data_IF_977229360804
#
_entry.id   IF_977229360804
#
_cell.length_a   1.000
_cell.length_b   1.000
_cell.length_c   1.000
_cell.angle_alpha   90.00
_cell.angle_beta   90.00
_cell.angle_gamma   90.00
#
_symmetry.space_group_name_H-M   'P 1'
#
loop_
_entity.id
_entity.type
_entity.pdbx_description
1 polymer ?
#
# COMPACT_ATOMS: atom_id res chain seq x y z
N UNK A 1 -16.63 -6.22 -4.90
CA UNK A 1 -16.64 -7.24 -3.56
C UNK A 1 -17.16 -6.69 -2.49
N UNK A 2 -16.46 -5.44 -2.13
CA UNK A 2 -16.46 -4.99 -0.40
C UNK A 2 -17.73 -4.56 -0.34
N UNK A 3 -18.45 -3.94 -1.47
CA UNK A 3 -20.22 -3.43 -1.41
C UNK A 3 -20.97 -4.19 -1.27
N UNK A 4 -20.88 -5.66 -1.32
CA UNK A 4 -21.66 -6.71 -0.94
C UNK A 4 -21.19 -7.37 0.22
N UNK A 5 -19.88 -7.37 0.55
CA UNK A 5 -19.15 -7.56 1.66
C UNK A 5 -20.40 -6.67 2.63
N UNK A 6 -20.29 -5.64 2.96
CA UNK A 6 -20.34 -4.70 3.50
C UNK A 6 -22.12 -4.71 4.05
N UNK A 7 -23.01 -4.55 2.82
CA UNK A 7 -24.42 -5.49 2.70
C UNK A 7 -24.27 -6.73 3.83
N UNK A 8 -23.65 -7.63 3.54
CA UNK A 8 -23.67 -9.16 3.75
C UNK A 8 -23.62 -8.91 5.46
N UNK A 9 -22.55 -7.98 5.63
CA UNK A 9 -22.34 -7.51 7.35
C UNK A 9 -23.33 -7.15 7.81
N UNK A 10 -24.38 -6.06 6.97
CA UNK A 10 -25.36 -5.79 7.96
C UNK A 10 -24.81 -4.51 8.40
N UNK A 11 -23.86 -3.74 7.95
CA UNK A 11 -23.18 -2.33 8.07
C UNK A 11 -24.02 -1.17 7.60
N UNK A 12 -24.15 0.00 8.20
CA UNK A 12 -24.72 0.93 8.46
C UNK A 12 -24.25 2.08 7.31
N UNK A 13 -23.68 1.59 6.37
CA UNK A 13 -22.93 2.27 5.43
C UNK A 13 -23.78 3.49 4.82
N UNK A 14 -23.17 4.68 4.74
CA UNK A 14 -23.38 5.83 4.03
C UNK A 14 -23.44 5.81 2.69
N UNK A 15 -24.62 6.45 1.51
CA UNK A 15 -24.41 6.38 0.63
C UNK A 15 -23.98 8.13 -0.25
N UNK A 16 -23.93 7.96 -1.07
CA UNK A 16 -23.84 9.05 -2.15
C UNK A 16 -25.30 9.79 -2.69
N UNK A 17 -25.40 11.09 -2.69
CA UNK A 17 -26.72 11.55 -2.83
C UNK A 17 -27.12 11.42 -4.50
N UNK A 18 -27.95 11.44 -5.12
CA UNK A 18 -28.28 11.57 -6.36
C UNK A 18 -29.26 10.08 -6.71
N UNK A 19 -29.27 10.20 -8.11
CA UNK A 19 -29.70 9.26 -8.93
C UNK A 19 -29.45 7.40 -8.83
N UNK A 20 -28.12 7.50 -8.84
CA UNK A 20 -27.10 6.35 -8.54
C UNK A 20 -26.68 6.38 -7.30
N UNK A 21 -27.09 6.36 -6.13
CA UNK A 21 -26.09 6.43 -4.80
C UNK A 21 -25.07 4.83 -5.06
N UNK A 22 -24.11 5.15 -4.77
CA UNK A 22 -22.75 4.00 -4.35
C UNK A 22 -22.68 4.53 -2.68
N UNK A 23 -22.17 3.33 -2.27
CA UNK A 23 -21.33 3.50 -0.89
C UNK A 23 -20.26 4.30 -1.02
N UNK A 24 -20.27 4.67 0.46
CA UNK A 24 -18.95 6.01 0.56
C UNK A 24 -18.06 5.41 0.37
N UNK A 25 -16.97 4.89 0.00
CA UNK A 25 -16.04 4.10 0.05
C UNK A 25 -14.54 4.07 -0.68
N UNK A 26 -13.72 4.19 -0.10
CA UNK A 26 -12.73 4.62 -0.81
C UNK A 26 -11.44 3.44 -0.54
N UNK A 27 -10.50 3.00 -1.41
CA UNK A 27 -9.47 2.53 -0.89
C UNK A 27 -7.68 3.44 -1.01
N UNK A 28 -6.79 3.20 -0.10
CA UNK A 28 -5.77 4.18 -0.38
C UNK A 28 -4.87 3.75 -1.88
N UNK A 29 -4.56 2.52 -1.84
CA UNK A 29 -4.00 2.52 -3.06
C UNK A 29 -3.97 0.64 -3.33
N UNK A 30 -4.99 0.76 -4.30
CA UNK A 30 -5.77 -0.45 -5.06
C UNK A 30 -4.26 -1.37 -5.49
N UNK A 31 -4.79 -2.23 -5.11
CA UNK A 31 -3.42 -3.63 -5.22
C UNK A 31 -3.87 -4.25 -6.90
N UNK A 32 -1.77 -4.22 -7.47
CA UNK A 32 -2.21 -4.52 -8.48
C UNK A 32 -2.58 -6.10 -9.02
N UNK A 33 -3.37 -6.92 -10.25
CA UNK A 33 -3.15 -8.16 -10.38
C UNK A 33 -2.31 -8.33 -10.47
N UNK A 34 -2.55 -9.42 -9.55
CA UNK A 34 -1.05 -10.65 -9.57
C UNK A 34 0.30 -10.46 -8.56
N UNK A 35 -0.47 -9.41 -7.45
CA UNK A 35 0.23 -9.19 -6.10
C UNK A 35 -0.36 -9.43 -4.88
N UNK A 36 0.29 -9.75 -3.80
CA UNK A 36 -0.79 -10.22 -2.67
C UNK A 36 -0.01 -8.96 -1.55
N UNK A 37 -1.07 -8.62 -0.45
CA UNK A 37 -0.44 -7.85 0.21
C UNK A 37 -1.43 -8.50 1.74
N UNK A 38 -0.59 -7.72 2.73
CA UNK A 38 -0.58 -7.34 3.90
C UNK A 38 -0.86 -6.02 5.11
N UNK A 39 -0.93 -5.16 4.08
CA UNK A 39 -0.97 -3.70 4.15
C UNK A 39 -1.98 -2.82 3.07
N UNK A 40 -3.70 -3.63 3.23
CA UNK A 40 -4.36 -2.94 2.16
C UNK A 40 -5.25 -1.98 3.28
N UNK A 41 -5.74 -0.78 2.74
CA UNK A 41 -6.88 0.45 3.50
C UNK A 41 -7.83 0.73 2.67
N UNK A 42 -8.85 1.05 3.43
CA UNK A 42 -9.90 1.13 2.57
C UNK A 42 -10.83 2.11 3.84
N UNK A 43 -11.30 3.24 3.27
CA UNK A 43 -12.13 4.26 4.56
C UNK A 43 -13.40 3.53 3.72
N UNK A 44 -14.34 3.71 4.65
CA UNK A 44 -15.94 3.73 5.04
C UNK A 44 -16.28 4.08 5.80
N UNK A 45 -17.25 5.19 5.07
CA UNK A 45 -18.70 6.08 5.92
C UNK A 45 -19.87 5.20 6.29
N UNK A 46 -19.81 5.69 7.61
CA UNK A 46 -21.27 4.55 8.32
C UNK A 46 -21.84 5.58 8.97
N UNK A 47 -23.23 5.65 9.22
CA UNK A 47 -23.77 6.28 9.88
C UNK A 47 -23.82 6.01 11.52
N UNK A 48 -23.77 4.77 11.61
CA UNK A 48 -23.46 4.11 12.94
C UNK A 48 -22.44 3.00 13.07
N UNK A 49 -22.03 2.75 14.41
CA UNK A 49 -21.01 1.30 14.42
C UNK A 49 -21.50 0.82 15.23
N UNK A 50 -21.43 -0.73 16.40
CA UNK A 50 -21.81 -1.06 17.56
C UNK A 50 -20.14 -0.96 18.02
N UNK A 51 -19.14 -1.05 17.25
CA UNK A 51 -17.75 -1.20 17.98
C UNK A 51 -16.78 -1.48 16.56
N UNK A 52 -15.49 -0.61 16.33
CA UNK A 52 -15.01 -1.36 16.24
C UNK A 52 -14.40 -2.96 15.31
N UNK A 53 -14.16 -3.46 16.78
CA UNK A 53 -14.15 -5.36 16.66
C UNK A 53 -15.63 -5.90 16.30
N UNK A 54 -16.49 -5.86 16.65
CA UNK A 54 -18.19 -5.91 16.18
C UNK A 54 -18.01 -5.95 14.03
N UNK A 55 -17.64 -4.25 13.61
CA UNK A 55 -17.00 -4.49 12.50
C UNK A 55 -16.08 -5.53 11.73
N UNK A 56 -15.20 -5.62 12.49
CA UNK A 56 -14.27 -6.26 11.65
C UNK A 56 -14.66 -8.11 11.88
N UNK A 57 -15.43 -8.46 12.79
CA UNK A 57 -16.00 -9.71 13.60
C UNK A 57 -16.99 -9.97 11.85
N UNK A 58 -17.82 -9.00 11.43
CA UNK A 58 -19.06 -8.97 11.04
C UNK A 58 -18.78 -8.82 9.37
N UNK A 59 -17.91 -8.46 8.68
CA UNK A 59 -16.94 -7.77 7.69
C UNK A 59 -16.44 -9.54 7.46
N UNK A 60 -15.58 -9.75 8.41
CA UNK A 60 -14.72 -11.43 8.71
C UNK A 60 -15.52 -12.32 8.16
N UNK A 61 -16.72 -12.28 8.75
CA UNK A 61 -17.66 -13.17 8.37
C UNK A 61 -18.30 -13.14 7.30
N UNK A 62 -18.69 -11.80 6.40
CA UNK A 62 -18.80 -12.07 5.20
C UNK A 62 -17.81 -12.07 4.04
N UNK A 63 -16.72 -12.37 4.27
CA UNK A 63 -15.55 -12.39 3.11
C UNK A 63 -15.63 -13.71 3.20
N UNK A 64 -14.27 -13.85 2.24
CA UNK A 64 -14.22 -15.37 1.30
C UNK A 64 -12.52 -15.16 1.56
N UNK A 65 -12.08 -16.83 1.54
CA UNK A 65 -10.60 -17.01 1.74
C UNK A 65 -9.75 -16.13 0.97
N UNK A 66 -8.57 -15.39 1.41
CA UNK A 66 -7.84 -14.74 1.11
C UNK A 66 -7.97 -13.49 1.00
N UNK A 67 -9.32 -13.09 1.74
CA UNK A 67 -9.86 -11.56 2.17
C UNK A 67 -9.47 -11.72 3.66
N UNK A 68 -8.66 -11.19 4.53
CA UNK A 68 -9.05 -10.84 5.87
C UNK A 68 -8.98 -9.69 6.36
N UNK A 69 -10.01 -9.25 7.30
CA UNK A 69 -10.01 -7.37 7.98
C UNK A 69 -9.24 -7.90 9.16
N UNK A 70 -8.34 -7.11 9.44
CA UNK A 70 -7.34 -7.26 10.40
C UNK A 70 -7.34 -6.40 11.35
N UNK A 71 -7.95 -4.96 11.60
CA UNK A 71 -8.09 -3.96 11.95
C UNK A 71 -9.30 -3.12 11.82
N UNK A 72 -10.18 -2.28 12.53
CA UNK A 72 -10.86 -1.63 12.21
C UNK A 72 -10.38 -0.44 13.17
N UNK A 73 -10.50 1.14 12.62
CA UNK A 73 -10.15 1.75 13.45
C UNK A 73 -11.27 2.93 12.39
N UNK A 74 -11.51 4.03 14.18
CA UNK A 74 -12.33 5.17 13.74
C UNK A 74 -11.42 6.56 13.40
N UNK A 75 -11.43 7.14 12.54
CA UNK A 75 -10.77 7.94 11.90
C UNK A 75 -11.27 9.33 12.18
N UNK A 76 -9.75 10.30 12.63
CA UNK A 76 -10.37 12.04 13.29
C UNK A 76 -11.57 12.58 11.94
N UNK A 77 -12.60 13.30 12.28
CA UNK A 77 -13.02 14.12 11.50
C UNK A 77 -12.43 15.16 10.41
N UNK A 78 -11.19 15.43 10.86
CA UNK A 78 -10.32 15.93 9.66
C UNK A 78 -9.37 14.71 9.09
N UNK A 79 -10.02 13.50 8.99
CA UNK A 79 -8.28 12.75 8.04
C UNK A 79 -8.67 12.78 6.88
N UNK A 80 -7.45 13.06 6.20
CA UNK A 80 -7.66 12.89 4.57
C UNK A 80 -8.19 12.08 4.40
N UNK A 81 -8.50 11.63 3.05
CA UNK A 81 -9.07 10.63 2.05
C UNK A 81 -7.37 9.70 2.31
N UNK A 82 -7.70 8.45 2.70
CA UNK A 82 -6.29 7.34 2.48
C UNK A 82 -5.67 7.37 1.19
N UNK A 83 -6.75 7.84 -0.07
CA UNK A 83 -5.69 7.63 -1.17
C UNK A 83 -4.77 8.54 -1.25
N UNK A 84 -5.84 10.01 -1.00
CA UNK A 84 -4.47 11.64 -0.87
C UNK A 84 -3.79 11.11 0.27
N UNK A 85 -3.52 10.04 1.57
CA UNK A 85 -2.53 10.10 2.44
C UNK A 85 -1.22 9.05 2.46
N UNK A 86 -1.54 8.16 0.94
CA UNK A 86 -0.60 7.49 1.06
C UNK A 86 0.88 8.26 0.54
N UNK A 87 1.92 7.83 1.15
CA UNK A 87 3.47 8.33 0.93
C UNK A 87 4.01 7.37 0.36
N UNK A 88 3.84 6.28 1.14
CA UNK A 88 5.23 4.99 0.81
C UNK A 88 4.27 3.74 0.69
N UNK A 89 5.31 2.64 0.40
CA UNK A 89 4.64 1.27 0.50
C UNK A 89 5.80 0.64 0.82
N UNK A 90 5.83 -0.56 1.48
CA UNK A 90 6.64 -1.17 1.59
C UNK A 90 6.32 -2.49 0.84
N UNK A 91 7.46 -3.06 0.35
CA UNK A 91 7.46 -4.62 -0.74
C UNK A 91 8.31 -5.28 -0.08
N UNK A 92 7.69 -6.89 -0.38
CA UNK A 92 9.08 -8.04 -0.58
C UNK A 92 8.58 -8.55 -1.53
N UNK A 93 9.77 -8.79 -2.58
CA UNK A 93 9.93 -9.00 -3.93
C UNK A 93 10.93 -10.38 -4.14
N UNK A 94 10.09 -11.41 -4.00
CA UNK A 94 10.63 -12.53 -4.23
C UNK A 94 11.23 -13.26 -5.63
N UNK A 95 11.83 -14.45 -6.20
CA UNK A 95 11.82 -14.14 -7.42
C UNK A 95 11.30 -15.59 -7.52
N UNK A 96 10.74 -16.27 -9.02
CA UNK A 96 10.20 -17.75 -9.00
C UNK A 96 11.58 -18.27 -8.89
N UNK A 97 11.38 -20.12 -8.57
CA UNK A 97 12.13 -20.86 -9.12
C UNK A 97 12.64 -20.83 -10.52
N UNK A 98 14.14 -20.71 -10.71
CA UNK A 98 14.72 -20.72 -11.72
C UNK A 98 14.95 -19.05 -12.58
N UNK A 99 14.32 -18.41 -11.69
CA UNK A 99 13.53 -16.49 -12.65
C UNK A 99 14.97 -16.27 -11.78
N UNK A 100 15.85 -16.27 -10.79
CA UNK A 100 16.34 -15.24 -9.86
C UNK A 100 17.65 -14.68 -10.66
N UNK A 101 18.30 -13.74 -9.93
CA UNK A 101 19.50 -13.29 -10.84
C UNK A 101 20.63 -13.93 -10.60
N UNK A 102 21.76 -14.21 -11.90
CA UNK A 102 22.64 -14.37 -12.02
C UNK A 102 24.03 -13.90 -11.21
N UNK A 103 23.54 -12.76 -10.81
CA UNK A 103 24.66 -12.16 -9.81
C UNK A 103 23.93 -12.41 -8.22
N UNK A 104 25.13 -11.70 -7.25
CA UNK A 104 24.96 -11.72 -5.64
C UNK A 104 24.24 -10.38 -5.75
N UNK A 105 22.90 -10.54 -5.06
CA UNK A 105 22.04 -9.47 -4.83
C UNK A 105 22.47 -8.34 -4.09
N UNK A 106 22.88 -8.80 -2.88
CA UNK A 106 23.59 -8.00 -1.59
C UNK A 106 24.80 -7.22 -1.66
N UNK A 107 25.79 -7.52 -3.03
CA UNK A 107 26.80 -6.42 -3.36
C UNK A 107 26.20 -5.62 -4.63
N UNK A 108 25.30 -6.13 -5.42
CA UNK A 108 24.65 -5.46 -6.30
C UNK A 108 23.50 -4.51 -5.93
N UNK A 109 23.11 -4.49 -4.78
CA UNK A 109 22.08 -3.57 -4.18
C UNK A 109 22.97 -2.61 -3.89
N UNK A 110 24.14 -2.68 -2.90
CA UNK A 110 25.12 -1.84 -2.26
C UNK A 110 25.68 -0.76 -3.45
N UNK A 111 26.14 -1.57 -4.67
CA UNK A 111 26.70 -0.75 -5.93
C UNK A 111 25.33 0.12 -6.17
N UNK A 112 24.40 -0.43 -6.51
CA UNK A 112 23.15 0.39 -6.85
C UNK A 112 22.29 1.43 -6.21
N UNK A 113 22.99 1.14 -4.79
CA UNK A 113 22.43 1.94 -3.88
C UNK A 113 23.46 3.57 -3.56
N UNK A 114 24.59 2.91 -4.25
CA UNK A 114 25.91 4.13 -4.33
C UNK A 114 25.82 5.50 -5.89
N UNK A 115 25.17 5.20 -6.42
CA UNK A 115 24.95 5.90 -7.69
C UNK A 115 24.36 7.29 -7.18
N UNK A 116 24.76 8.40 -7.85
CA UNK A 116 23.99 9.34 -7.83
C UNK A 116 22.69 9.71 -8.55
N UNK A 117 22.43 8.94 -9.49
CA UNK A 117 21.07 9.04 -10.47
C UNK A 117 20.94 7.57 -10.36
N UNK A 118 19.57 7.04 -10.66
CA UNK A 118 19.04 6.07 -11.24
C UNK A 118 17.91 6.23 -12.02
N UNK A 119 18.37 6.40 -13.59
CA UNK A 119 17.43 6.91 -14.53
C UNK A 119 16.46 5.39 -15.09
N UNK A 120 15.64 5.79 -15.22
CA UNK A 120 14.57 4.71 -15.79
C UNK A 120 13.32 5.28 -17.19
N UNK A 121 13.12 4.76 -18.43
CA UNK A 121 12.36 5.74 -19.48
C UNK A 121 11.34 4.79 -19.38
N UNK A 122 10.45 5.73 -18.72
CA UNK A 122 8.54 5.39 -18.68
C UNK A 122 7.96 6.04 -19.56
N UNK A 123 7.25 4.90 -19.96
CA UNK A 123 6.28 4.86 -21.04
C UNK A 123 5.47 5.67 -20.81
N UNK A 124 4.13 6.34 -21.62
CA UNK A 124 3.55 7.19 -20.88
C UNK A 124 2.32 7.40 -22.53
N UNK A 125 0.99 7.60 -21.72
CA UNK A 125 0.26 7.81 -23.36
C UNK A 125 0.75 9.51 -24.18
N UNK A 126 1.43 10.17 -23.63
CA UNK A 126 2.30 11.58 -23.84
C UNK A 126 3.48 10.91 -24.56
N UNK A 127 3.82 10.05 -24.23
CA UNK A 127 5.69 10.06 -24.83
C UNK A 127 5.76 9.09 -24.21
N UNK A 128 7.31 8.99 -24.30
CA UNK A 128 8.58 8.55 -23.00
C UNK A 128 8.99 9.88 -22.32
N UNK A 129 8.72 9.31 -20.79
CA UNK A 129 9.57 10.07 -19.87
C UNK A 129 10.86 9.53 -18.96
N UNK A 130 11.74 10.09 -18.80
CA UNK A 130 13.01 9.80 -18.18
C UNK A 130 12.73 10.26 -16.43
N UNK A 131 12.71 9.05 -15.55
CA UNK A 131 12.72 9.52 -14.48
C UNK A 131 13.52 9.21 -13.43
N UNK A 132 13.95 9.57 -12.43
CA UNK A 132 15.20 8.86 -11.50
C UNK A 132 14.17 8.78 -10.08
N UNK A 133 14.48 7.00 -10.14
CA UNK A 133 14.35 6.47 -9.30
C UNK A 133 14.83 6.79 -7.65
N UNK A 134 15.94 7.14 -7.82
CA UNK A 134 16.88 7.23 -6.62
C UNK A 134 16.53 7.52 -5.62
N UNK A 135 15.34 9.20 -5.50
CA UNK A 135 14.76 10.06 -4.69
C UNK A 135 13.47 9.62 -3.64
N UNK A 136 13.13 8.60 -4.77
CA UNK A 136 11.68 7.93 -3.96
C UNK A 136 12.48 6.08 -3.68
N UNK A 137 13.57 5.45 -3.68
CA UNK A 137 13.44 4.74 -3.23
C UNK A 137 14.41 4.96 -1.45
N UNK A 138 13.47 5.03 -0.69
CA UNK A 138 13.62 5.12 0.52
C UNK A 138 14.70 3.87 1.27
N UNK A 139 13.92 2.63 1.09
CA UNK A 139 15.03 1.37 1.52
C UNK A 139 14.94 0.11 0.44
N UNK A 140 16.06 -0.38 0.25
CA UNK A 140 16.23 -1.32 -0.33
C UNK A 140 17.37 -1.96 -0.30
N UNK A 141 17.18 -3.65 0.27
CA UNK A 141 17.91 -4.38 1.07
C UNK A 141 17.28 -5.84 0.58
N UNK A 142 18.42 -6.58 -0.16
CA UNK A 142 18.82 -7.99 0.13
C UNK A 142 18.49 -8.80 1.32
N UNK A 143 16.87 -9.41 1.42
CA UNK A 143 16.66 -9.63 2.18
C UNK A 143 17.29 -11.51 2.32
N UNK A 144 17.89 -12.46 1.19
CA UNK A 144 18.50 -13.47 1.12
C UNK A 144 19.18 -13.18 -0.52
N UNK A 145 19.88 -14.34 -0.61
CA UNK A 145 19.91 -14.62 -2.37
C UNK A 145 18.91 -14.65 -3.28
N UNK A 146 17.78 -14.70 -2.95
CA UNK A 146 16.39 -14.62 -3.94
C UNK A 146 15.07 -13.50 -3.72
N UNK A 147 15.50 -12.62 -2.67
CA UNK A 147 14.55 -11.87 -1.87
C UNK A 147 14.92 -10.51 -1.85
N UNK A 148 13.90 -9.63 -2.11
CA UNK A 148 14.27 -8.13 -1.97
C UNK A 148 13.55 -7.49 -1.04
N UNK A 149 13.66 -6.45 -0.42
CA UNK A 149 12.93 -5.76 0.24
C UNK A 149 13.13 -4.06 -0.44
N UNK A 150 11.71 -3.68 -0.58
CA UNK A 150 11.78 -2.57 -0.78
C UNK A 150 10.80 -1.64 -0.34
N UNK A 151 11.35 -0.10 0.24
CA UNK A 151 10.12 0.49 0.80
C UNK A 151 10.87 2.48 -0.34
N UNK A 152 9.37 2.32 -0.99
CA UNK A 152 9.48 3.35 -2.18
C UNK A 152 8.38 4.43 -1.80
N UNK A 153 8.53 5.41 -2.63
CA UNK A 153 7.83 6.51 -2.79
C UNK A 153 6.35 5.91 -3.38
N UNK A 154 5.18 5.92 -2.65
CA UNK A 154 3.76 5.52 -3.14
C UNK A 154 3.30 6.64 -3.41
N UNK A 155 3.02 7.65 -2.98
CA UNK A 155 2.59 9.23 -3.61
C UNK A 155 1.57 9.34 -4.87
N UNK A 156 0.82 10.24 -4.95
CA UNK A 156 0.24 10.21 -6.37
C UNK A 156 1.48 11.50 -7.41
N UNK A 157 2.19 11.69 -6.65
CA UNK A 157 3.20 12.43 -7.57
C UNK A 157 4.45 11.69 -7.68
N UNK A 158 5.10 10.34 -6.88
CA UNK A 158 6.56 9.72 -7.16
C UNK A 158 5.82 8.27 -8.17
N UNK A 159 5.09 7.48 -7.34
CA UNK A 159 4.12 6.34 -7.92
C UNK A 159 5.06 5.10 -8.29
N UNK A 160 6.47 5.01 -7.36
CA UNK A 160 7.56 3.73 -8.10
C UNK A 160 7.15 2.46 -8.00
N UNK A 161 6.60 1.75 -8.69
CA UNK A 161 6.38 0.35 -8.81
C UNK A 161 7.94 -0.56 -8.31
N UNK A 162 7.48 -2.08 -7.32
CA UNK A 162 8.46 -2.67 -7.40
C UNK A 162 9.60 -3.66 -8.61
N UNK A 163 8.93 -3.27 -9.56
CA UNK A 163 9.57 -3.74 -10.64
C UNK A 163 9.93 -3.10 -11.12
N UNK A 164 10.28 -1.62 -11.22
CA UNK A 164 10.86 -0.72 -11.85
C UNK A 164 12.20 -0.42 -11.59
N UNK A 165 12.27 -0.98 -10.00
CA UNK A 165 13.69 -0.86 -8.92
C UNK A 165 14.43 -2.15 -9.55
N UNK A 166 13.55 -3.10 -9.53
CA UNK A 166 14.39 -4.44 -10.07
C UNK A 166 14.89 -4.98 -11.39
N UNK A 167 14.26 -4.28 -12.19
CA UNK A 167 14.07 -4.02 -13.98
C UNK A 167 15.98 -3.18 -13.35
N UNK A 168 15.84 -1.76 -12.94
CA UNK A 168 16.69 -1.11 -12.99
C UNK A 168 17.97 -1.90 -12.36
N UNK A 169 18.06 -2.70 -11.68
CA UNK A 169 18.83 -3.01 -10.70
C UNK A 169 19.36 -4.54 -11.59
N UNK A 170 18.83 -5.13 -12.35
CA UNK A 170 19.52 -6.26 -13.40
C UNK A 170 19.95 -5.42 -14.71
N UNK A 171 19.49 -4.64 -15.21
CA UNK A 171 19.92 -3.64 -16.11
C UNK A 171 21.32 -3.31 -15.63
N UNK A 172 21.72 -3.06 -15.18
CA UNK A 172 22.79 -2.12 -14.26
C UNK A 172 23.88 -3.49 -14.33
N UNK A 173 23.50 -5.26 -13.60
CA UNK A 173 24.32 -6.09 -13.79
C UNK A 173 24.17 -6.78 -15.06
N UNK A 174 23.91 -6.24 -16.13
CA UNK A 174 24.05 -6.58 -17.79
C UNK A 174 23.05 -8.19 -17.62
N UNK A 175 22.11 -8.53 -16.73
CA UNK A 175 21.46 -9.46 -16.62
C UNK A 175 19.71 -9.16 -17.13
N UNK A 176 19.06 -9.30 -17.77
CA UNK A 176 17.94 -9.32 -18.35
C UNK A 176 16.87 -10.07 -17.22
N UNK A 177 15.87 -9.23 -16.30
CA UNK A 177 15.09 -9.91 -15.81
C UNK A 177 14.19 -10.49 -16.87
N UNK A 178 13.83 -11.94 -16.25
CA UNK A 178 13.32 -12.76 -17.04
C UNK A 178 11.42 -12.26 -17.17
N UNK A 179 10.93 -12.47 -17.87
CA UNK A 179 9.28 -12.59 -17.71
C UNK A 179 8.55 -13.50 -16.55
N UNK A 180 7.80 -12.50 -15.57
CA UNK A 180 6.98 -13.04 -14.52
C UNK A 180 7.83 -14.22 -13.89
N UNK A 181 8.95 -12.93 -13.63
CA UNK A 181 10.06 -13.67 -12.42
C UNK A 181 9.73 -13.57 -11.17
N UNK A 182 8.80 -12.27 -10.74
CA UNK A 182 8.87 -11.96 -9.46
C UNK A 182 7.34 -12.19 -8.83
N UNK A 183 7.62 -12.64 -7.56
CA UNK A 183 6.12 -12.63 -7.03
C UNK A 183 6.43 -11.56 -5.79
N UNK A 184 5.33 -10.63 -5.89
CA UNK A 184 5.54 -9.45 -5.00
C UNK A 184 4.28 -8.85 -4.21
N UNK A 185 5.03 -9.20 -2.94
CA UNK A 185 4.17 -8.91 -1.45
C UNK A 185 4.11 -7.57 -0.98
N UNK A 186 2.81 -6.70 -1.52
CA UNK A 186 2.95 -5.04 -0.31
C UNK A 186 3.09 -5.97 1.04
N UNK A 187 4.16 -5.17 1.91
CA UNK A 187 3.75 -5.32 2.96
C UNK A 187 2.97 -4.69 4.05
N UNK A 188 3.62 -3.27 3.44
CA UNK A 188 2.53 -2.04 4.27
C UNK A 188 2.45 -0.88 3.54
N UNK A 189 1.39 -0.10 3.85
CA UNK A 189 1.45 0.93 3.19
C UNK A 189 0.83 2.48 3.90
N UNK A 190 2.18 3.64 3.44
CA UNK A 190 2.31 4.11 5.14
C UNK A 190 2.03 5.64 4.43
N UNK A 191 1.51 6.34 5.28
CA UNK A 191 1.05 7.75 5.54
C UNK A 191 2.46 8.63 6.05
N UNK A 192 2.83 10.03 5.99
CA UNK A 192 3.58 10.32 6.44
C UNK A 192 3.14 11.80 7.24
N UNK A 193 3.80 11.77 8.64
CA UNK A 193 3.21 12.33 9.30
C UNK A 193 3.85 13.87 9.69
N UNK A 194 3.65 15.05 10.66
CA UNK A 194 3.91 16.01 10.42
C UNK A 194 5.10 16.51 10.94
N UNK A 195 5.75 15.10 11.45
CA UNK A 195 7.25 15.15 11.99
C UNK A 195 8.16 14.55 10.48
N UNK A 196 7.56 14.01 9.56
CA UNK A 196 7.73 13.58 8.76
C UNK A 196 8.43 12.19 8.44
N UNK A 197 7.80 11.43 9.29
CA UNK A 197 8.22 9.85 9.90
C UNK A 197 6.98 9.23 9.07
N UNK A 198 7.17 8.21 8.60
CA UNK A 198 6.67 7.01 7.69
C UNK A 198 5.84 6.23 8.88
N UNK A 199 4.72 5.87 8.86
CA UNK A 199 3.43 5.54 10.17
C UNK A 199 2.40 4.89 9.01
N UNK A 200 2.07 3.65 9.34
CA UNK A 200 1.25 2.96 8.73
C UNK A 200 -0.38 3.55 8.59
N UNK A 201 -0.62 3.65 7.43
CA UNK A 201 -2.27 4.43 7.28
C UNK A 201 -3.08 4.39 8.88
N UNK A 202 -3.22 3.51 9.30
CA UNK A 202 -4.24 3.15 10.64
C UNK A 202 -3.59 3.71 11.41
N UNK A 203 -2.47 4.43 11.76
CA UNK A 203 -1.54 5.04 13.19
C UNK A 203 -2.32 5.60 13.75
N UNK A 204 -3.48 6.77 12.49
CA UNK A 204 -4.32 8.19 13.23
C UNK A 204 -5.62 7.68 13.62
N UNK A 205 -5.87 6.22 13.58
CA UNK A 205 -7.07 5.98 13.79
C UNK A 205 -6.92 5.32 15.27
N UNK A 206 -8.24 5.54 15.87
CA UNK A 206 -8.63 5.43 17.34
C UNK A 206 -9.37 3.18 17.24
N UNK A 207 -9.12 2.47 18.14
CA UNK A 207 -9.96 1.51 18.33
C UNK A 207 -11.01 1.59 18.60
N UNK A 208 -11.86 2.78 19.51
CA UNK A 208 -13.24 3.04 20.13
C UNK A 208 -13.24 4.38 20.35
N UNK A 209 -15.17 4.84 20.33
CA UNK A 209 -15.22 5.82 20.49
C UNK A 209 -14.84 6.87 21.68
N UNK A 210 -14.90 5.87 22.75
CA UNK A 210 -13.93 6.58 23.98
C UNK A 210 -12.87 6.55 23.44
N UNK A 211 -11.79 6.12 23.10
CA UNK A 211 -10.27 6.60 22.39
C UNK A 211 -10.12 7.73 21.68
N UNK A 212 -11.44 7.79 20.76
CA UNK A 212 -11.74 9.19 19.77
C UNK A 212 -12.10 10.44 20.78
N UNK A 213 -12.98 10.09 21.30
CA UNK A 213 -13.87 11.20 22.29
C UNK A 213 -12.87 12.02 23.15
N UNK A 214 -11.84 11.05 23.80
CA UNK A 214 -11.09 11.46 25.09
C UNK A 214 -9.51 12.05 24.41
N UNK A 215 -9.69 11.86 22.92
CA UNK A 215 -8.50 12.41 22.19
C UNK A 215 -9.13 13.62 21.86
N UNK A 216 -10.22 14.12 20.78
CA UNK A 216 -10.76 14.93 20.57
C UNK A 216 -11.48 16.32 21.53
N UNK A 217 -11.10 15.88 22.82
CA UNK A 217 -11.83 17.06 23.84
C UNK A 217 -13.20 17.27 24.32
N UNK A 218 -13.96 16.18 23.04
CA UNK A 218 -15.73 16.67 23.27
C UNK A 218 -15.75 15.34 24.37
N UNK A 219 -15.06 15.89 25.72
CA UNK A 219 -16.28 15.28 27.00
C UNK A 219 -17.37 15.74 27.49
N UNK A 220 -18.72 15.36 26.95
CA UNK A 220 -19.86 16.14 27.48
C UNK A 220 -19.95 16.80 28.73
#
# INVERSE_FOLDING_TARGET
FFQKANRRAELDVAYTGGFSPHQIMSFAAPLGVGLTSNGEYMDLEVHSLTSCEDVKTRLNAASVPGIEITSVKILPDKAGNAMASVAAAGYTVTFREGRGPHFDLAPAVERFLKKDEILITKETKKGSREINLKEGIYELKAVDGNSLYLLVDASSAGNIKPIQVVEALFAENGDPLPENALMVNREETYLRSDAGELLPLDAIGYDSEEAYKAASGDTE
#
